data_IF_545502936586
#
_entry.id   IF_545502936586
#
_cell.length_a   1.000
_cell.length_b   1.000
_cell.length_c   1.000
_cell.angle_alpha   90.00
_cell.angle_beta   90.00
_cell.angle_gamma   90.00
#
_symmetry.space_group_name_H-M   'P 1'
#
loop_
_entity.id
_entity.type
_entity.pdbx_description
1 polymer ?
#
# COMPACT_ATOMS: atom_id res chain seq x y z
N UNK A 1 25.75 -6.02 16.41
CA UNK A 1 25.23 -6.09 17.41
C UNK A 1 23.49 -6.01 17.94
N UNK A 2 22.53 -6.80 17.09
CA UNK A 2 21.23 -6.12 16.85
C UNK A 2 20.37 -6.12 18.48
N UNK A 3 20.05 -5.34 18.80
CA UNK A 3 19.13 -5.23 20.04
C UNK A 3 18.35 -5.73 20.25
N UNK A 4 17.80 -6.90 20.56
CA UNK A 4 16.75 -7.68 20.34
C UNK A 4 15.51 -6.75 20.84
N UNK A 5 14.72 -6.46 19.37
CA UNK A 5 13.62 -5.36 18.76
C UNK A 5 12.73 -6.06 20.06
N UNK A 6 11.99 -5.77 21.06
CA UNK A 6 10.90 -5.92 21.50
C UNK A 6 9.74 -6.31 20.51
N UNK A 7 9.04 -7.52 21.14
CA UNK A 7 8.06 -8.15 20.24
C UNK A 7 7.31 -7.63 19.70
N UNK A 8 7.03 -7.19 18.71
CA UNK A 8 5.59 -7.08 17.80
C UNK A 8 4.88 -7.60 18.23
N UNK A 9 3.44 -6.59 18.78
CA UNK A 9 2.36 -7.05 19.07
C UNK A 9 2.07 -8.22 18.34
N UNK A 10 1.65 -9.75 18.43
CA UNK A 10 0.91 -10.54 17.77
C UNK A 10 0.22 -10.44 16.50
N UNK A 11 0.16 -11.22 15.15
CA UNK A 11 -0.84 -11.08 14.59
C UNK A 11 -2.50 -11.69 15.19
N UNK A 12 -3.47 -10.81 14.93
CA UNK A 12 -4.90 -11.04 15.25
C UNK A 12 -4.75 -12.56 14.77
N UNK A 13 -4.93 -13.44 15.48
CA UNK A 13 -5.52 -14.78 14.74
C UNK A 13 -6.90 -15.44 15.18
N UNK A 14 -7.89 -15.64 13.98
CA UNK A 14 -8.88 -15.76 14.02
C UNK A 14 -9.52 -17.63 13.72
N UNK A 15 -10.32 -17.34 14.59
CA UNK A 15 -10.92 -19.32 14.81
C UNK A 15 -12.36 -19.36 14.27
N UNK A 16 -12.26 -20.20 13.27
CA UNK A 16 -13.63 -20.91 13.63
C UNK A 16 -14.48 -20.35 11.95
N UNK A 17 -15.76 -19.81 12.85
CA UNK A 17 -16.36 -18.67 11.57
C UNK A 17 -15.50 -17.42 11.80
N UNK A 18 -15.26 -17.19 12.81
CA UNK A 18 -14.38 -15.42 12.06
C UNK A 18 -13.40 -15.86 11.08
N UNK A 19 -12.26 -16.46 11.33
CA UNK A 19 -11.38 -17.37 10.23
C UNK A 19 -11.88 -17.32 8.70
N UNK A 20 -13.17 -18.30 8.69
CA UNK A 20 -14.28 -18.11 7.50
C UNK A 20 -14.66 -16.73 6.62
N UNK A 21 -15.12 -15.97 7.38
CA UNK A 21 -15.53 -14.64 7.42
C UNK A 21 -14.80 -13.86 6.71
N UNK A 22 -13.43 -13.74 7.77
CA UNK A 22 -11.60 -12.95 6.83
C UNK A 22 -11.54 -13.35 5.25
N UNK A 23 -11.25 -14.73 5.24
CA UNK A 23 -11.12 -14.92 4.27
C UNK A 23 -12.11 -14.72 3.34
N UNK A 24 -13.55 -14.95 3.46
CA UNK A 24 -14.48 -14.29 2.50
C UNK A 24 -14.47 -12.57 1.96
N UNK A 25 -14.21 -11.85 2.90
CA UNK A 25 -13.86 -10.54 2.87
C UNK A 25 -12.50 -10.24 2.52
N UNK A 26 -11.35 -11.02 2.10
CA UNK A 26 -10.29 -11.24 1.21
C UNK A 26 -10.35 -11.16 -0.04
N UNK A 27 -11.30 -12.33 -0.49
CA UNK A 27 -11.42 -13.19 -1.74
C UNK A 27 -12.81 -11.75 -2.87
N UNK A 28 -13.78 -11.20 -1.80
CA UNK A 28 -14.23 -10.25 -2.27
C UNK A 28 -13.80 -9.17 -2.61
N UNK A 29 -12.96 -8.39 -1.50
CA UNK A 29 -11.81 -7.07 -1.81
C UNK A 29 -10.68 -7.55 -2.98
N UNK A 30 -9.95 -8.49 -2.87
CA UNK A 30 -9.60 -8.71 -4.32
C UNK A 30 -10.53 -9.23 -5.57
N UNK A 31 -11.28 -9.61 -5.62
CA UNK A 31 -12.00 -9.45 -6.95
C UNK A 31 -12.70 -8.18 -6.95
N UNK A 32 -13.22 -7.47 -6.05
CA UNK A 32 -13.92 -5.88 -6.19
C UNK A 32 -12.25 -5.16 -7.31
N UNK A 33 -11.50 -5.27 -6.61
CA UNK A 33 -10.65 -4.50 -6.52
C UNK A 33 -10.20 -4.84 -8.00
N UNK A 34 -9.34 -5.97 -8.68
CA UNK A 34 -8.94 -6.75 -9.60
C UNK A 34 -9.84 -6.58 -11.01
N UNK A 35 -11.21 -6.64 -10.91
CA UNK A 35 -12.15 -7.38 -11.88
C UNK A 35 -11.77 -6.45 -12.91
N UNK A 36 -11.70 -5.10 -12.50
CA UNK A 36 -11.55 -4.11 -13.97
C UNK A 36 -10.15 -3.81 -14.32
N UNK A 37 -9.28 -3.65 -13.48
CA UNK A 37 -7.60 -3.80 -13.94
C UNK A 37 -7.56 -4.81 -14.92
N UNK A 38 -7.67 -6.25 -14.46
CA UNK A 38 -7.80 -7.50 -15.39
C UNK A 38 -8.25 -7.68 -16.53
N UNK A 39 -9.54 -6.76 -16.48
CA UNK A 39 -10.41 -6.91 -17.49
C UNK A 39 -10.05 -5.55 -19.08
N UNK A 40 -9.30 -4.60 -17.96
CA UNK A 40 -8.73 -3.77 -18.94
C UNK A 40 -7.10 -4.33 -19.74
N UNK A 41 -6.24 -5.15 -18.41
CA UNK A 41 -4.96 -5.80 -19.29
C UNK A 41 -5.21 -6.90 -20.23
N UNK A 42 -6.55 -7.80 -19.62
CA UNK A 42 -6.96 -8.57 -20.64
C UNK A 42 -7.55 -7.94 -22.41
N UNK A 43 -8.18 -6.49 -22.15
CA UNK A 43 -8.55 -5.95 -23.19
C UNK A 43 -7.13 -5.99 -24.03
N UNK A 44 -6.22 -4.73 -23.45
CA UNK A 44 -4.80 -4.33 -24.08
C UNK A 44 -3.82 -5.57 -24.58
N UNK A 45 -3.73 -6.34 -23.66
CA UNK A 45 -3.11 -7.65 -24.15
C UNK A 45 -3.54 -8.28 -25.59
N UNK A 46 -5.20 -8.36 -25.59
CA UNK A 46 -5.95 -8.60 -26.55
C UNK A 46 -5.58 -8.14 -28.17
N UNK A 47 -5.51 -6.64 -27.57
CA UNK A 47 -4.94 -5.86 -28.94
C UNK A 47 -3.28 -5.83 -29.28
N UNK A 48 -2.69 -6.12 -28.33
CA UNK A 48 -1.09 -6.80 -28.38
C UNK A 48 -1.53 -7.85 -29.93
N UNK A 49 -1.94 -8.68 -29.28
CA UNK A 49 -2.25 -10.03 -30.44
C UNK A 49 -3.31 -9.58 -31.61
N UNK A 50 -3.47 -8.85 -31.73
CA UNK A 50 -4.39 -8.11 -33.25
C UNK A 50 -5.74 -8.87 -32.69
N UNK A 51 -5.89 -9.04 -31.69
CA UNK A 51 -8.08 -9.56 -31.78
C UNK A 51 -8.58 -8.34 -31.83
N UNK A 52 -9.33 -8.97 -32.65
CA UNK A 52 -10.59 -7.28 -32.64
C UNK A 52 -11.68 -7.26 -31.73
N UNK A 53 -11.45 -6.53 -30.91
CA UNK A 53 -12.53 -6.07 -29.41
C UNK A 53 -13.87 -5.08 -30.55
N UNK A 54 -15.08 -6.09 -30.05
CA UNK A 54 -16.27 -5.33 -30.81
C UNK A 54 -16.07 -3.51 -30.01
N UNK A 55 -16.94 -2.68 -30.51
CA UNK A 55 -16.98 -1.53 -29.79
C UNK A 55 -17.44 -1.21 -29.23
N UNK A 56 -18.38 -1.92 -28.22
CA UNK A 56 -19.31 -2.35 -27.18
C UNK A 56 -18.50 -2.46 -26.00
N UNK A 57 -16.76 -3.21 -26.25
CA UNK A 57 -15.86 -3.34 -24.94
C UNK A 57 -15.84 -2.54 -24.13
N UNK A 58 -15.73 -1.33 -24.44
CA UNK A 58 -15.42 0.40 -23.63
C UNK A 58 -17.33 0.50 -22.64
N UNK A 59 -18.17 -0.03 -23.04
CA UNK A 59 -19.38 -0.06 -22.31
C UNK A 59 -19.36 -0.97 -21.32
N UNK A 60 -18.90 -2.74 -21.81
CA UNK A 60 -19.05 -3.54 -20.29
C UNK A 60 -18.72 -2.81 -19.51
N UNK A 61 -17.12 -2.51 -19.65
CA UNK A 61 -16.17 -1.51 -18.38
C UNK A 61 -16.34 -0.88 -18.02
N UNK A 62 -17.47 -0.12 -18.18
CA UNK A 62 -17.82 1.04 -17.79
C UNK A 62 -19.23 0.18 -16.52
N UNK A 63 -19.67 -0.74 -17.01
CA UNK A 63 -21.12 -1.28 -16.33
C UNK A 63 -20.21 -2.01 -15.67
N UNK A 64 -19.20 -2.81 -15.55
CA UNK A 64 -18.14 -3.10 -14.68
C UNK A 64 -17.88 -2.33 -13.20
N UNK A 65 -17.56 -1.24 -13.84
CA UNK A 65 -17.09 0.01 -12.52
C UNK A 65 -18.21 0.55 -11.93
N UNK A 66 -19.52 0.44 -12.58
CA UNK A 66 -20.46 1.02 -11.88
C UNK A 66 -20.63 -0.61 -11.38
N UNK A 67 -20.94 -1.73 -11.31
CA UNK A 67 -21.26 -2.44 -10.39
C UNK A 67 -20.20 -2.62 -9.64
N UNK A 68 -18.92 -2.38 -9.49
CA UNK A 68 -18.02 -2.71 -8.46
C UNK A 68 -18.70 -1.11 -7.43
N UNK A 69 -19.02 -0.41 -7.99
CA UNK A 69 -19.11 1.04 -7.39
C UNK A 69 -20.33 0.87 -6.50
N UNK A 70 -21.23 -0.09 -6.54
CA UNK A 70 -23.16 -0.38 -6.60
C UNK A 70 -22.48 -1.16 -5.28
N UNK A 71 -21.67 -2.17 -4.98
CA UNK A 71 -21.26 -3.12 -4.40
C UNK A 71 -20.85 -2.36 -2.94
N UNK A 72 -19.40 -1.18 -3.22
CA UNK A 72 -18.91 -0.24 -2.68
C UNK A 72 -19.71 0.38 -1.48
N UNK A 73 -21.27 0.82 -2.52
CA UNK A 73 -21.66 1.86 -1.84
C UNK A 73 -23.10 1.10 -0.66
N UNK A 74 -23.06 0.20 -0.90
CA UNK A 74 -23.74 -1.16 0.30
C UNK A 74 -22.69 -1.39 0.89
N UNK A 75 -21.59 -2.09 0.73
CA UNK A 75 -20.76 -2.73 1.83
C UNK A 75 -20.34 -1.45 2.80
N UNK A 76 -19.86 -0.48 2.29
CA UNK A 76 -19.06 0.22 3.20
C UNK A 76 -19.60 1.23 4.05
N UNK A 77 -21.65 1.71 4.08
CA UNK A 77 -22.43 1.83 4.80
C UNK A 77 -22.10 0.62 5.84
N UNK A 78 -22.80 -0.72 5.49
CA UNK A 78 -23.40 -1.83 6.09
C UNK A 78 -22.22 -2.08 7.17
N UNK A 79 -20.36 -2.06 6.59
CA UNK A 79 -19.53 -1.91 7.93
C UNK A 79 -19.71 -1.13 9.04
N UNK A 80 -19.26 -0.05 8.65
CA UNK A 80 -19.65 1.48 9.43
C UNK A 80 -20.82 1.60 10.16
N UNK A 81 -21.90 0.94 10.16
CA UNK A 81 -22.99 0.56 10.82
C UNK A 81 -23.10 -0.25 11.86
N UNK A 82 -22.61 -1.62 11.72
CA UNK A 82 -21.81 -2.62 12.32
C UNK A 82 -20.53 -2.34 13.25
N UNK A 83 -19.87 -1.61 12.87
CA UNK A 83 -18.68 -0.82 13.87
C UNK A 83 -19.43 -0.12 15.09
N UNK A 84 -20.35 0.76 14.63
CA UNK A 84 -20.73 1.96 15.21
C UNK A 84 -21.85 1.93 16.05
N UNK A 85 -21.86 0.91 17.07
CA UNK A 85 -22.89 0.61 17.95
C UNK A 85 -22.79 1.78 18.96
N UNK A 86 -24.06 1.89 19.69
CA UNK A 86 -24.37 3.43 20.55
C UNK A 86 -23.63 2.67 21.74
N UNK A 87 -22.93 1.73 21.87
CA UNK A 87 -22.05 1.28 23.41
C UNK A 87 -20.70 2.10 23.20
N UNK A 88 -20.08 2.38 21.93
CA UNK A 88 -19.01 2.61 21.59
C UNK A 88 -18.62 4.03 21.06
N UNK A 89 -19.51 4.91 20.48
CA UNK A 89 -19.97 5.92 19.85
C UNK A 89 -20.95 7.36 20.24
N UNK A 90 -20.72 8.14 20.42
CA UNK A 90 -21.68 8.98 20.72
C UNK A 90 -23.33 9.66 19.54
N UNK A 91 -24.16 9.52 19.59
CA UNK A 91 -25.05 9.41 18.53
C UNK A 91 -24.85 10.26 17.49
N UNK A 92 -24.39 11.56 17.98
CA UNK A 92 -23.56 12.42 16.74
C UNK A 92 -22.58 12.25 15.77
N UNK A 93 -21.39 11.59 16.69
CA UNK A 93 -20.61 11.04 15.55
C UNK A 93 -20.96 9.95 15.23
N UNK A 94 -21.65 9.00 15.54
CA UNK A 94 -22.16 8.24 14.67
C UNK A 94 -23.04 8.56 13.31
N UNK A 95 -24.02 9.65 13.45
CA UNK A 95 -24.62 10.04 12.37
C UNK A 95 -24.12 10.29 11.37
N UNK A 96 -23.12 11.24 11.51
CA UNK A 96 -21.74 11.87 10.91
C UNK A 96 -20.88 10.57 10.18
N UNK A 97 -20.68 9.50 10.83
CA UNK A 97 -19.86 8.56 10.38
C UNK A 97 -20.70 7.44 8.81
N UNK A 98 -21.96 7.29 9.49
CA UNK A 98 -22.71 6.60 9.21
C UNK A 98 -23.16 7.48 7.30
N UNK A 99 -23.47 9.07 7.90
CA UNK A 99 -23.85 10.17 6.64
C UNK A 99 -22.63 10.00 5.70
N UNK A 100 -20.92 10.02 6.22
CA UNK A 100 -20.37 10.18 5.37
C UNK A 100 -19.76 8.88 4.45
N UNK A 101 -20.23 7.99 4.96
CA UNK A 101 -19.86 6.32 4.44
C UNK A 101 -20.89 6.51 2.89
N UNK A 102 -22.42 6.55 3.45
CA UNK A 102 -23.38 6.98 2.45
C UNK A 102 -23.18 7.81 1.85
N UNK A 103 -22.71 9.39 1.68
CA UNK A 103 -22.29 10.04 0.71
C UNK A 103 -20.78 9.77 -0.23
N UNK A 104 -19.70 9.25 0.34
CA UNK A 104 -18.63 8.72 -0.24
C UNK A 104 -19.39 8.02 -1.19
N UNK A 105 -19.98 6.20 -0.78
CA UNK A 105 -20.86 5.58 -1.65
C UNK A 105 -21.47 5.89 -2.90
N UNK A 106 -22.15 7.18 -2.31
CA UNK A 106 -22.89 7.97 -3.61
C UNK A 106 -21.66 8.75 -4.88
N UNK A 107 -21.04 8.96 -3.69
CA UNK A 107 -19.89 9.95 -4.36
C UNK A 107 -19.41 9.21 -5.38
N UNK A 108 -19.16 8.40 -5.11
CA UNK A 108 -18.65 6.62 -5.96
C UNK A 108 -19.12 6.09 -7.07
N UNK A 109 -20.83 6.06 -6.72
CA UNK A 109 -21.37 5.46 -7.50
C UNK A 109 -20.83 6.53 -9.20
N UNK A 110 -21.51 7.97 -8.85
CA UNK A 110 -20.96 8.82 -9.84
C UNK A 110 -19.80 9.11 -10.69
N UNK A 111 -18.90 8.87 -9.47
CA UNK A 111 -17.32 8.87 -10.21
C UNK A 111 -17.31 7.63 -11.09
N UNK A 112 -18.19 6.88 -11.30
CA UNK A 112 -17.73 5.31 -12.16
C UNK A 112 -18.12 5.30 -12.92
N UNK A 113 -18.71 6.59 -13.64
CA UNK A 113 -19.60 6.91 -14.43
C UNK A 113 -18.69 6.92 -15.91
N UNK A 114 -18.28 6.46 -16.88
CA UNK A 114 -17.21 6.83 -17.82
C UNK A 114 -17.70 8.37 -18.71
N UNK A 115 -18.43 8.96 -18.66
CA UNK A 115 -19.18 10.36 -19.23
C UNK A 115 -18.97 11.73 -18.33
N UNK A 116 -18.41 11.22 -17.07
CA UNK A 116 -18.19 12.20 -15.92
C UNK A 116 -16.94 12.90 -16.59
N UNK A 117 -17.10 13.92 -16.66
CA UNK A 117 -16.21 14.72 -17.26
C UNK A 117 -14.99 15.82 -16.57
N UNK A 118 -14.63 15.06 -15.41
CA UNK A 118 -13.99 15.15 -14.09
C UNK A 118 -12.93 13.80 -13.81
N UNK A 119 -12.92 13.65 -15.00
CA UNK A 119 -11.70 11.77 -14.26
C UNK A 119 -10.80 12.45 -13.52
N UNK A 120 -9.91 13.05 -13.07
CA UNK A 120 -9.37 12.70 -12.06
C UNK A 120 -9.20 12.82 -10.66
N UNK A 121 -10.79 13.50 -10.50
CA UNK A 121 -11.33 13.82 -9.47
C UNK A 121 -12.11 12.72 -8.78
N UNK A 122 -13.04 12.16 -10.55
CA UNK A 122 -13.55 11.04 -9.86
C UNK A 122 -12.71 9.45 -9.33
N UNK A 123 -11.53 9.11 -9.99
CA UNK A 123 -10.63 8.35 -10.01
C UNK A 123 -10.26 8.37 -8.29
N UNK A 124 -10.00 9.51 -7.75
CA UNK A 124 -9.70 9.93 -6.48
C UNK A 124 -11.12 9.34 -5.80
N UNK A 125 -11.95 9.64 -5.70
CA UNK A 125 -13.37 9.72 -4.68
C UNK A 125 -13.33 8.15 -4.65
N UNK A 126 -13.09 7.67 -6.14
CA UNK A 126 -13.82 6.41 -6.18
C UNK A 126 -12.45 5.44 -5.33
N UNK A 127 -11.55 5.31 -5.48
CA UNK A 127 -10.23 4.84 -5.03
C UNK A 127 -10.01 5.43 -3.59
N UNK A 128 -10.30 6.18 -3.11
CA UNK A 128 -10.40 7.16 -1.94
C UNK A 128 -11.98 6.05 -0.85
N UNK A 129 -12.81 5.89 -1.06
CA UNK A 129 -13.56 5.46 -0.83
C UNK A 129 -13.67 3.70 -0.88
N UNK A 130 -12.87 3.05 -1.77
CA UNK A 130 -12.56 2.27 -1.77
C UNK A 130 -11.70 1.59 -0.56
N UNK A 131 -10.53 2.53 -0.61
CA UNK A 131 -9.28 2.62 0.17
C UNK A 131 -10.24 2.20 1.98
N UNK A 132 -11.37 3.55 2.00
CA UNK A 132 -12.43 3.73 3.25
C UNK A 132 -12.75 2.40 3.35
N UNK A 133 -13.78 1.84 2.45
CA UNK A 133 -14.27 0.15 2.81
C UNK A 133 -13.17 -0.87 3.33
N UNK A 134 -11.79 -0.94 2.41
CA UNK A 134 -10.90 -1.77 3.04
C UNK A 134 -10.27 -2.10 3.85
N UNK A 135 -10.04 -0.34 4.40
CA UNK A 135 -9.82 -0.47 6.22
C UNK A 135 -10.74 -0.77 7.00
N UNK A 136 -12.30 -0.70 6.52
CA UNK A 136 -13.19 -0.41 7.72
C UNK A 136 -13.57 -2.68 7.64
N UNK A 137 -13.01 -3.05 6.35
CA UNK A 137 -13.82 -4.46 6.61
C UNK A 137 -12.16 -4.87 7.61
N UNK A 138 -11.06 -4.51 7.50
CA UNK A 138 -9.59 -4.68 8.33
C UNK A 138 -9.95 -4.48 9.59
N UNK A 139 -10.54 -3.02 9.99
CA UNK A 139 -11.00 -2.93 11.42
C UNK A 139 -12.33 -3.73 11.99
N UNK A 140 -13.30 -4.00 10.93
CA UNK A 140 -14.17 -5.25 11.58
C UNK A 140 -13.76 -6.46 11.91
N UNK A 141 -12.52 -7.03 11.73
CA UNK A 141 -11.38 -8.39 12.19
C UNK A 141 -10.53 -7.85 13.11
N UNK A 142 -10.66 -6.72 13.78
CA UNK A 142 -9.73 -6.24 14.86
C UNK A 142 -8.45 -6.04 13.97
N UNK A 143 -8.27 -6.10 12.65
CA UNK A 143 -6.82 -5.82 12.19
C UNK A 143 -6.42 -4.13 11.67
N UNK A 144 -5.07 -4.01 12.50
CA UNK A 144 -4.69 -2.31 11.53
C UNK A 144 -3.87 -2.60 10.75
N UNK A 145 -3.70 -1.72 9.67
CA UNK A 145 -2.87 -2.44 8.25
C UNK A 145 -1.55 -1.07 8.71
N UNK A 146 -1.70 -0.20 9.45
CA UNK A 146 -0.75 0.28 9.75
C UNK A 146 0.11 0.50 10.91
N UNK A 147 0.71 -0.33 11.59
CA UNK A 147 0.53 -0.79 13.20
C UNK A 147 2.41 -0.01 13.40
N UNK A 148 1.96 1.07 14.18
CA UNK A 148 3.29 1.83 14.44
C UNK A 148 3.99 1.10 15.59
N UNK A 149 5.05 0.80 15.42
CA UNK A 149 6.22 0.17 16.30
C UNK A 149 6.01 0.91 17.62
N UNK A 150 6.20 0.07 18.86
CA UNK A 150 6.16 1.30 20.14
C UNK A 150 7.36 2.12 20.64
N UNK A 151 7.88 2.32 19.27
CA UNK A 151 9.08 3.57 19.43
C UNK A 151 8.16 4.82 19.59
N UNK A 152 8.41 5.05 20.83
CA UNK A 152 8.21 6.72 21.44
C UNK A 152 9.14 7.45 20.53
N UNK A 153 10.09 7.84 19.81
CA UNK A 153 10.81 8.73 19.54
C UNK A 153 10.24 8.79 17.65
N UNK A 154 9.93 10.04 17.69
CA UNK A 154 9.56 10.42 16.51
C UNK A 154 10.84 10.23 14.84
N UNK A 155 12.12 10.71 15.52
CA UNK A 155 13.53 10.49 14.91
C UNK A 155 13.65 9.28 14.80
N UNK A 156 13.65 8.13 15.35
CA UNK A 156 13.77 6.64 15.14
C UNK A 156 12.69 6.17 13.86
N UNK A 157 11.23 6.56 14.50
CA UNK A 157 10.22 6.14 13.74
C UNK A 157 10.35 6.87 12.28
N UNK A 158 10.47 8.13 11.80
CA UNK A 158 11.07 8.75 10.82
C UNK A 158 12.22 8.18 9.93
N UNK A 159 13.55 8.03 10.66
CA UNK A 159 14.64 7.12 10.08
C UNK A 159 14.11 5.64 9.42
N UNK A 160 13.10 4.55 10.54
CA UNK A 160 12.81 3.36 10.12
C UNK A 160 11.65 3.58 9.02
N UNK A 161 11.15 4.19 9.09
CA UNK A 161 10.09 4.47 7.38
C UNK A 161 11.04 4.91 6.44
N UNK A 162 11.75 5.33 6.84
CA UNK A 162 12.74 5.88 5.55
C UNK A 162 13.15 4.67 4.89
N UNK A 163 14.24 3.65 5.46
CA UNK A 163 14.78 2.34 5.47
C UNK A 163 13.43 1.53 4.86
N UNK A 164 12.24 1.13 5.49
CA UNK A 164 11.17 0.45 4.82
C UNK A 164 11.12 1.43 3.27
N UNK A 165 10.63 2.33 3.35
CA UNK A 165 10.17 2.77 1.97
C UNK A 165 11.54 2.87 1.07
N UNK A 166 12.94 3.06 1.46
CA UNK A 166 14.25 2.69 0.27
C UNK A 166 13.44 0.94 0.08
N UNK A 167 14.23 0.05 0.67
CA UNK A 167 13.78 -1.49 0.40
C UNK A 167 12.52 -1.73 -0.23
N UNK A 168 11.13 -1.22 -0.26
CA UNK A 168 10.24 -1.47 -1.17
C UNK A 168 10.60 -0.58 -2.20
N UNK A 169 11.13 0.38 -1.90
CA UNK A 169 11.48 1.20 -3.75
C UNK A 169 12.37 0.68 -4.51
N UNK A 170 13.44 -0.13 -4.02
CA UNK A 170 14.33 -1.35 -4.23
C UNK A 170 13.74 -2.04 -4.79
N UNK A 171 12.55 -2.95 -4.40
CA UNK A 171 11.61 -3.96 -4.79
C UNK A 171 10.90 -3.57 -6.00
N UNK A 172 10.44 -2.70 -6.17
CA UNK A 172 9.66 -1.32 -7.32
C UNK A 172 10.99 -1.67 -8.35
N UNK A 173 11.97 -0.58 -8.13
CA UNK A 173 13.06 -0.88 -9.22
C UNK A 173 13.21 -2.37 -9.77
N UNK A 174 13.66 -3.40 -8.93
CA UNK A 174 14.21 -4.64 -9.33
C UNK A 174 13.25 -4.94 -10.42
N UNK A 175 11.82 -4.96 -10.02
CA UNK A 175 10.85 -5.68 -10.75
C UNK A 175 10.33 -4.95 -11.96
N UNK A 176 10.42 -3.72 -11.96
CA UNK A 176 10.27 -2.65 -13.21
C UNK A 176 11.55 -2.91 -14.01
N UNK A 177 12.75 -2.75 -13.67
CA UNK A 177 13.67 -2.93 -14.20
C UNK A 177 13.83 -4.03 -15.01
N UNK A 178 13.61 -5.41 -14.52
CA UNK A 178 13.49 -6.87 -15.00
C UNK A 178 12.42 -6.83 -16.06
N UNK A 179 11.42 -6.37 -16.11
CA UNK A 179 10.32 -5.77 -16.85
C UNK A 179 10.71 -5.17 -18.41
N UNK A 180 11.29 -4.65 -17.62
CA UNK A 180 12.11 -3.38 -18.70
C UNK A 180 13.18 -4.50 -19.43
N UNK A 181 14.12 -4.76 -18.84
CA UNK A 181 15.26 -6.14 -19.53
C UNK A 181 14.28 -6.94 -20.33
N UNK A 182 13.46 -7.62 -19.89
CA UNK A 182 12.47 -9.14 -20.31
C UNK A 182 12.23 -8.35 -21.76
N UNK A 183 11.12 -6.79 -21.86
CA UNK A 183 10.61 -6.36 -22.94
C UNK A 183 11.69 -6.35 -23.68
N UNK A 184 12.70 -5.84 -23.65
CA UNK A 184 13.98 -5.19 -24.62
C UNK A 184 14.84 -6.57 -25.17
N UNK A 185 14.66 -7.77 -24.55
CA UNK A 185 15.02 -9.26 -24.81
C UNK A 185 14.52 -9.45 -26.01
N UNK A 186 12.94 -9.82 -25.62
CA UNK A 186 12.00 -10.14 -26.44
C UNK A 186 11.74 -9.37 -28.08
N UNK A 187 12.40 -7.93 -27.75
CA UNK A 187 12.08 -7.24 -28.80
C UNK A 187 13.97 -7.63 -29.71
N UNK A 188 14.61 -8.04 -28.76
CA UNK A 188 15.77 -7.80 -29.98
C UNK A 188 16.16 -9.78 -30.21
N UNK A 189 15.23 -10.08 -29.89
CA UNK A 189 14.88 -11.59 -30.35
C UNK A 189 14.16 -11.53 -31.31
N UNK A 190 13.24 -10.63 -31.91
CA UNK A 190 12.39 -10.41 -32.95
C UNK A 190 11.37 -11.25 -33.09
N UNK A 191 10.83 -11.99 -31.68
CA UNK A 191 9.51 -13.14 -31.64
C UNK A 191 8.27 -12.50 -31.82
N UNK A 192 8.32 -12.12 -33.03
CA UNK A 192 6.85 -11.60 -33.47
C UNK A 192 5.56 -12.48 -32.75
N UNK A 193 5.55 -13.47 -32.19
CA UNK A 193 4.36 -14.36 -31.56
C UNK A 193 4.42 -13.48 -30.01
N UNK A 194 5.42 -12.77 -29.54
CA UNK A 194 5.61 -12.36 -27.65
C UNK A 194 5.49 -10.99 -28.46
N UNK A 195 4.14 -10.03 -28.56
CA UNK A 195 4.12 -8.51 -28.64
C UNK A 195 3.99 -8.17 -27.56
N UNK A 196 5.26 -6.91 -27.15
CA UNK A 196 5.32 -6.40 -26.08
C UNK A 196 4.90 -4.78 -26.15
N UNK A 197 4.23 -4.34 -25.20
CA UNK A 197 3.35 -2.68 -25.20
C UNK A 197 4.68 -1.76 -25.33
N UNK A 198 4.40 -1.05 -26.64
CA UNK A 198 5.28 0.14 -26.72
C UNK A 198 5.31 0.96 -25.50
N UNK A 199 4.13 1.45 -25.45
CA UNK A 199 3.19 2.56 -24.83
C UNK A 199 2.74 2.11 -22.97
N UNK A 200 2.87 2.35 -22.05
CA UNK A 200 2.77 2.15 -20.65
C UNK A 200 1.43 3.46 -20.71
N UNK A 201 1.64 4.33 -20.44
CA UNK A 201 0.98 5.61 -20.20
C UNK A 201 -0.57 5.56 -21.20
N UNK A 202 -0.37 4.91 -22.41
CA UNK A 202 -1.09 4.85 -23.57
C UNK A 202 -2.23 3.76 -23.23
N UNK A 203 -1.57 3.08 -22.65
CA UNK A 203 -2.68 1.68 -21.83
C UNK A 203 -3.01 2.47 -20.14
N UNK A 204 -2.89 3.00 -19.42
CA UNK A 204 -3.32 3.49 -18.76
C UNK A 204 -4.03 4.95 -18.82
N UNK A 205 -4.14 5.04 -20.01
CA UNK A 205 -4.91 6.56 -20.70
C UNK A 205 -4.57 7.66 -19.99
N UNK A 206 -3.18 7.62 -19.88
CA UNK A 206 -2.40 8.74 -18.85
C UNK A 206 -1.60 10.10 -20.09
N UNK A 207 -2.73 10.84 -20.56
CA UNK A 207 -2.33 11.66 -21.58
C UNK A 207 -1.82 13.00 -20.68
N UNK A 208 -0.80 13.56 -20.42
CA UNK A 208 -0.68 15.08 -20.75
C UNK A 208 -0.87 16.04 -19.39
N UNK A 209 -1.80 15.34 -18.87
CA UNK A 209 -1.56 16.58 -17.50
C UNK A 209 -1.26 15.66 -15.91
N UNK A 210 -0.50 16.68 -15.39
CA UNK A 210 -0.41 16.52 -14.15
C UNK A 210 -1.37 15.74 -13.25
N UNK A 211 -2.31 16.72 -13.31
CA UNK A 211 -3.77 16.37 -12.39
C UNK A 211 -3.99 14.88 -12.92
N UNK A 212 -4.03 14.22 -13.91
CA UNK A 212 -4.47 13.00 -14.18
C UNK A 212 -3.26 11.65 -13.46
N UNK A 213 -2.15 12.28 -13.71
CA UNK A 213 -0.71 11.49 -13.39
C UNK A 213 -0.81 11.45 -12.02
N UNK A 214 -1.25 12.56 -11.07
CA UNK A 214 -1.28 12.02 -10.02
C UNK A 214 -2.34 11.45 -9.07
N UNK A 215 -3.86 11.81 -9.79
CA UNK A 215 -4.97 10.97 -10.08
C UNK A 215 -4.48 9.30 -10.33
N UNK A 216 -4.23 9.04 -11.31
CA UNK A 216 -3.80 7.64 -11.55
C UNK A 216 -2.51 7.14 -10.67
N UNK A 217 -1.71 7.67 -10.31
CA UNK A 217 -0.70 6.90 -9.08
C UNK A 217 -1.29 6.69 -7.85
N UNK A 218 -2.34 7.97 -7.26
CA UNK A 218 -2.74 7.62 -6.50
C UNK A 218 -3.41 6.71 -6.57
N UNK A 219 -4.41 6.49 -7.68
CA UNK A 219 -5.22 5.36 -7.66
C UNK A 219 -4.99 3.58 -7.65
N UNK A 220 -3.14 3.63 -8.45
CA UNK A 220 -2.70 2.79 -7.98
C UNK A 220 -2.23 1.79 -6.96
N UNK A 221 -1.58 2.88 -6.59
CA UNK A 221 -0.90 2.83 -4.97
C UNK A 221 -2.18 2.01 -3.71
N UNK A 222 -3.22 2.66 -3.69
CA UNK A 222 -4.31 2.65 -3.01
C UNK A 222 -4.52 1.16 -3.77
N UNK A 223 -5.43 1.15 -4.93
CA UNK A 223 -5.17 -0.48 -5.32
C UNK A 223 -4.78 -2.03 -5.28
N UNK A 224 -2.95 -1.37 -4.78
CA UNK A 224 -1.76 -2.42 -4.77
C UNK A 224 -1.89 -2.62 -4.00
N UNK A 225 -1.02 -1.34 -3.16
CA UNK A 225 -0.61 -1.99 -1.71
C UNK A 225 -1.48 -1.55 -0.47
N UNK A 226 -2.57 -1.08 -0.50
CA UNK A 226 -4.12 -1.08 0.30
C UNK A 226 -4.06 -2.18 0.40
N UNK A 227 -4.83 -2.35 -0.98
CA UNK A 227 -6.20 -3.57 -0.62
C UNK A 227 -5.41 -4.97 -1.15
N UNK A 228 -4.57 -5.05 -2.59
CA UNK A 228 -4.11 -6.15 -3.12
C UNK A 228 -3.20 -6.66 -2.34
N UNK A 229 -2.16 -6.15 -1.87
CA UNK A 229 -0.93 -6.63 -0.70
C UNK A 229 -1.35 -6.50 0.67
N UNK A 230 -1.43 -5.23 0.92
CA UNK A 230 -1.89 -4.80 2.46
C UNK A 230 -3.16 -5.93 2.78
N UNK A 231 -4.45 -5.13 2.79
CA UNK A 231 -5.70 -6.07 3.51
C UNK A 231 -5.73 -7.37 3.10
N UNK A 232 -5.46 -7.79 1.83
CA UNK A 232 -5.53 -9.14 1.56
C UNK A 232 -4.70 -10.08 2.21
N UNK A 233 -3.18 -9.65 2.38
CA UNK A 233 -2.35 -10.49 2.79
C UNK A 233 -2.68 -10.37 4.67
N UNK A 234 -3.12 -9.29 5.29
CA UNK A 234 -3.64 -9.52 6.56
C UNK A 234 -4.74 -10.18 7.29
N UNK A 235 -5.62 -9.95 6.08
CA UNK A 235 -6.94 -10.97 6.47
C UNK A 235 -6.75 -12.36 6.25
N UNK A 236 -6.15 -12.83 5.18
CA UNK A 236 -5.46 -14.30 4.99
C UNK A 236 -4.32 -14.68 6.16
N UNK A 237 -3.30 -13.96 6.62
CA UNK A 237 -2.94 -14.12 7.85
C UNK A 237 -3.49 -14.63 9.29
N UNK A 238 -4.50 -13.39 9.30
CA UNK A 238 -5.83 -13.36 10.56
C UNK A 238 -6.58 -14.97 10.46
N UNK A 239 -7.03 -15.11 9.18
CA UNK A 239 -7.51 -16.89 8.70
C UNK A 239 -6.61 -17.53 8.69
N UNK A 240 -5.43 -17.99 9.04
CA UNK A 240 -4.37 -18.60 9.48
C UNK A 240 -3.83 -19.27 8.12
N UNK A 241 -4.20 -18.70 7.02
CA UNK A 241 -3.66 -19.15 5.96
C UNK A 241 -1.86 -19.32 5.97
N UNK A 242 -1.68 -20.32 5.40
CA UNK A 242 -0.11 -19.94 4.92
C UNK A 242 0.50 -19.10 4.08
N UNK A 243 1.77 -19.36 4.57
CA UNK A 243 2.65 -17.84 3.59
C UNK A 243 2.69 -18.07 2.60
N UNK A 244 2.79 -19.22 1.92
CA UNK A 244 3.29 -19.42 0.23
C UNK A 244 1.65 -19.50 -0.44
N UNK A 245 0.22 -19.48 0.14
CA UNK A 245 -0.78 -19.16 -0.75
C UNK A 245 -1.06 -17.86 -0.25
N UNK A 246 -0.50 -16.69 0.49
CA UNK A 246 -0.62 -15.53 0.52
C UNK A 246 0.48 -15.00 -0.61
N UNK A 247 1.32 -15.25 -0.61
CA UNK A 247 2.54 -15.31 -1.91
C UNK A 247 1.63 -15.41 -3.31
N UNK A 248 1.37 -16.92 -3.68
CA UNK A 248 0.82 -17.40 -4.64
C UNK A 248 -0.41 -16.14 -5.14
N UNK A 249 -1.06 -16.06 -4.36
CA UNK A 249 -2.58 -15.08 -4.77
C UNK A 249 -2.26 -13.49 -4.84
N UNK A 250 -1.10 -12.88 -4.33
CA UNK A 250 -0.51 -11.59 -4.24
C UNK A 250 -0.11 -11.66 -5.55
N UNK A 251 0.79 -12.51 -5.80
CA UNK A 251 1.61 -12.52 -6.89
C UNK A 251 0.74 -12.86 -8.57
N UNK A 252 -0.08 -13.52 -8.58
CA UNK A 252 -0.63 -13.84 -9.43
C UNK A 252 -1.49 -12.75 -9.77
N UNK A 253 -2.52 -12.23 -8.57
CA UNK A 253 -3.37 -11.11 -8.93
C UNK A 253 -2.31 -10.02 -9.71
N UNK A 254 -1.63 -9.73 -8.98
CA UNK A 254 -0.64 -8.37 -9.42
C UNK A 254 -0.05 -8.78 -11.11
N UNK A 255 0.52 -9.87 -11.23
CA UNK A 255 1.11 -10.23 -13.00
C UNK A 255 -0.49 -9.90 -13.33
N UNK A 256 -1.15 -10.35 -13.37
CA UNK A 256 -2.91 -10.60 -13.87
C UNK A 256 -3.19 -9.34 -14.74
N UNK A 257 -2.90 -8.02 -13.14
CA UNK A 257 -3.40 -6.48 -13.66
C UNK A 257 -2.67 -6.22 -14.38
N UNK A 258 -0.90 -6.77 -14.53
CA UNK A 258 -0.23 -5.99 -15.64
C UNK A 258 0.23 -7.08 -16.97
N UNK A 259 -0.84 -8.09 -16.65
CA UNK A 259 -1.06 -9.05 -18.55
C UNK A 259 -1.00 -8.20 -19.37
N UNK A 260 -1.01 -6.79 -19.49
CA UNK A 260 -1.19 -5.75 -20.69
C UNK A 260 0.61 -5.66 -20.93
N UNK A 261 1.21 -6.06 -19.89
CA UNK A 261 3.17 -6.23 -20.57
C UNK A 261 3.55 -7.13 -21.16
N UNK A 262 2.38 -7.78 -21.48
CA UNK A 262 2.39 -9.61 -22.29
C UNK A 262 3.30 -10.47 -20.91
N UNK A 263 4.49 -11.17 -22.06
CA UNK A 263 5.55 -11.96 -21.16
C UNK A 263 6.14 -11.17 -19.66
N UNK A 264 6.59 -9.57 -20.48
CA UNK A 264 7.19 -9.00 -18.91
C UNK A 264 6.39 -8.70 -17.55
N UNK A 265 5.06 -9.42 -18.14
CA UNK A 265 4.43 -8.85 -16.84
C UNK A 265 4.38 -9.74 -15.93
N UNK A 266 5.29 -11.40 -16.11
CA UNK A 266 6.02 -12.61 -14.97
C UNK A 266 7.06 -11.62 -13.41
N UNK A 267 7.62 -10.30 -14.28
CA UNK A 267 8.62 -9.53 -13.53
C UNK A 267 7.74 -8.90 -12.27
N UNK A 268 6.65 -8.56 -12.45
CA UNK A 268 5.94 -7.84 -11.36
C UNK A 268 5.55 -8.84 -10.49
N UNK A 269 5.79 -10.73 -10.06
CA UNK A 269 5.70 -11.23 -9.08
C UNK A 269 6.86 -10.89 -8.06
N UNK A 270 8.16 -10.39 -8.90
CA UNK A 270 9.23 -10.05 -7.62
C UNK A 270 8.57 -8.30 -7.29
N UNK A 271 8.49 -7.55 -8.01
CA UNK A 271 7.34 -6.49 -6.68
C UNK A 271 6.85 -6.85 -6.31
N UNK A 272 5.67 -7.42 -6.59
CA UNK A 272 4.54 -8.05 -5.48
C UNK A 272 5.69 -8.78 -4.32
N UNK A 273 6.38 -9.67 -4.69
CA UNK A 273 6.61 -10.36 -3.30
C UNK A 273 7.54 -9.79 -2.73
N UNK A 274 8.59 -8.62 -2.67
CA UNK A 274 9.27 -7.99 -1.94
C UNK A 274 8.46 -7.15 -1.67
N UNK A 275 6.69 -6.27 -1.97
CA UNK A 275 6.68 -5.50 -0.66
C UNK A 275 5.65 -6.46 -0.28
N UNK A 276 5.00 -7.23 -0.07
CA UNK A 276 4.47 -8.34 0.66
C UNK A 276 5.53 -9.22 1.34
N UNK A 277 6.04 -9.01 1.57
CA UNK A 277 7.72 -9.72 2.45
C UNK A 277 7.81 -8.61 3.52
N UNK A 278 7.72 -7.48 3.26
CA UNK A 278 8.27 -5.80 3.63
C UNK A 278 6.75 -5.91 4.78
N UNK A 279 5.28 -5.97 4.15
CA UNK A 279 4.45 -5.83 4.73
C UNK A 279 4.40 -7.34 5.83
N UNK A 280 4.17 -8.15 5.78
CA UNK A 280 4.17 -9.53 6.89
C UNK A 280 5.06 -9.33 7.55
N UNK A 281 6.45 -8.93 7.63
CA UNK A 281 7.32 -8.71 8.62
C UNK A 281 7.00 -7.45 9.34
N UNK A 282 6.57 -6.11 8.95
CA UNK A 282 6.57 -5.00 9.29
C UNK A 282 5.46 -4.75 10.12
N UNK A 283 4.32 -4.96 9.25
CA UNK A 283 2.80 -4.60 9.33
C UNK A 283 2.46 -3.48 9.14
N UNK A 284 3.06 -2.58 7.88
CA UNK A 284 3.10 -1.09 7.79
C UNK A 284 2.99 -1.14 6.34
N UNK A 285 2.01 -0.34 5.35
CA UNK A 285 1.57 -0.13 4.35
C UNK A 285 1.98 1.21 3.99
N UNK A 286 1.94 2.13 4.64
CA UNK A 286 2.96 4.12 4.51
C UNK A 286 4.04 3.87 3.59
N UNK A 287 4.61 2.93 4.28
CA UNK A 287 6.19 3.46 2.86
C UNK A 287 6.13 2.14 1.99
N UNK A 288 5.64 1.75 1.82
CA UNK A 288 5.08 0.80 0.58
C UNK A 288 4.20 1.80 -0.31
N UNK A 289 3.41 2.78 0.26
CA UNK A 289 2.83 3.43 -0.59
C UNK A 289 3.44 4.24 -1.49
N UNK A 290 4.09 5.12 -0.60
CA UNK A 290 5.80 6.06 -0.44
C UNK A 290 5.97 5.60 -1.70
N UNK A 291 7.13 4.60 -1.06
CA UNK A 291 7.97 3.99 -2.03
C UNK A 291 7.61 3.43 -3.50
N UNK A 292 6.18 3.07 -3.48
CA UNK A 292 5.44 2.79 -4.99
C UNK A 292 4.96 3.94 -5.85
N UNK A 293 4.23 4.95 -4.69
CA UNK A 293 4.09 5.86 -5.97
C UNK A 293 5.32 6.99 -6.30
N UNK A 294 6.24 6.72 -5.44
CA UNK A 294 7.33 7.50 -6.62
C UNK A 294 7.64 7.05 -7.38
N UNK A 295 8.06 5.97 -7.24
CA UNK A 295 8.80 4.68 -8.64
C UNK A 295 7.59 5.10 -9.72
N UNK A 296 6.67 5.07 -9.32
CA UNK A 296 5.40 5.05 -10.71
C UNK A 296 5.56 6.65 -11.70
N UNK A 297 5.48 7.48 -9.98
CA UNK A 297 5.38 8.78 -10.52
C UNK A 297 7.12 9.58 -11.26
N UNK A 298 8.09 8.63 -10.68
CA UNK A 298 9.53 9.38 -11.33
C UNK A 298 9.48 8.16 -13.20
N UNK A 299 8.68 6.98 -13.04
CA UNK A 299 8.56 6.04 -14.23
C UNK A 299 7.68 7.23 -15.22
N UNK A 300 6.75 7.12 -15.06
CA UNK A 300 5.84 8.66 -15.82
C UNK A 300 6.61 10.23 -16.26
N UNK A 301 7.14 10.39 -15.18
CA UNK A 301 7.82 11.95 -15.76
C UNK A 301 9.07 11.36 -16.17
N UNK A 302 9.94 10.22 -16.09
CA UNK A 302 11.22 9.99 -17.50
C UNK A 302 10.63 9.68 -18.46
N UNK A 303 9.72 9.14 -19.25
CA UNK A 303 9.23 8.27 -19.83
C UNK A 303 9.64 9.48 -21.32
N UNK A 304 9.09 10.76 -21.24
CA UNK A 304 9.11 11.47 -22.46
C UNK A 304 10.70 11.63 -22.87
N UNK A 305 11.70 11.58 -22.10
CA UNK A 305 13.24 11.79 -22.17
C UNK A 305 13.79 10.69 -22.55
N UNK A 306 14.62 10.95 -23.59
CA UNK A 306 15.55 9.25 -23.62
C UNK A 306 15.97 8.56 -23.30
N UNK A 307 15.98 6.94 -23.41
CA UNK A 307 16.90 6.37 -22.31
C UNK A 307 18.09 6.50 -22.29
N UNK A 308 19.19 6.95 -22.64
CA UNK A 308 20.18 7.19 -21.97
C UNK A 308 20.38 8.30 -20.85
N UNK A 309 19.36 9.32 -21.03
CA UNK A 309 19.23 10.19 -19.87
C UNK A 309 18.65 9.83 -18.51
N UNK A 310 17.46 9.00 -18.88
CA UNK A 310 16.82 8.14 -17.85
C UNK A 310 18.17 7.03 -17.08
N UNK A 311 18.80 6.84 -17.61
CA UNK A 311 19.97 5.68 -17.19
C UNK A 311 20.35 6.46 -16.70
N UNK A 312 20.96 7.98 -16.88
CA UNK A 312 21.85 8.96 -16.27
C UNK A 312 21.21 9.71 -15.06
N UNK A 313 19.93 9.91 -15.33
CA UNK A 313 18.96 10.28 -14.38
C UNK A 313 18.92 9.48 -12.93
N UNK A 314 18.41 8.08 -13.60
CA UNK A 314 18.73 6.69 -12.49
C UNK A 314 19.94 6.53 -11.48
N UNK A 315 21.43 6.77 -12.37
CA UNK A 315 22.49 6.76 -12.03
C UNK A 315 22.48 7.55 -10.73
N UNK A 316 22.32 9.05 -10.97
CA UNK A 316 22.57 10.39 -10.31
C UNK A 316 21.57 10.47 -9.22
N UNK A 317 20.16 10.00 -8.95
CA UNK A 317 19.17 9.69 -7.84
C UNK A 317 20.02 8.49 -7.00
N UNK A 318 20.34 7.30 -8.04
CA UNK A 318 20.90 6.13 -6.85
C UNK A 318 22.64 6.57 -5.94
N UNK A 319 22.96 7.79 -6.60
CA UNK A 319 24.25 8.53 -5.48
C UNK A 319 23.53 9.45 -5.10
N UNK A 320 22.64 10.30 -5.28
CA UNK A 320 22.26 11.43 -4.69
C UNK A 320 21.81 11.25 -3.05
N UNK A 321 20.71 9.67 -3.35
CA UNK A 321 19.86 9.87 -2.52
C UNK A 321 20.38 8.81 -0.96
N UNK A 322 21.57 8.31 -1.02
CA UNK A 322 22.62 7.73 -0.23
C UNK A 322 22.87 9.21 0.47
N UNK A 323 23.70 9.83 0.01
CA UNK A 323 24.29 11.03 0.10
C UNK A 323 23.55 12.03 1.08
N UNK A 324 22.33 12.56 0.98
CA UNK A 324 21.28 13.28 1.45
C UNK A 324 20.79 12.60 2.80
N UNK A 325 20.28 10.92 2.28
CA UNK A 325 20.38 10.50 3.66
C UNK A 325 21.25 10.36 4.70
N UNK A 326 22.42 10.31 4.74
CA UNK A 326 23.58 10.21 5.66
C UNK A 326 24.00 11.82 5.89
N UNK A 327 23.44 12.96 5.07
CA UNK A 327 23.71 14.17 5.66
C UNK A 327 22.61 14.67 6.30
N UNK A 328 21.46 14.20 6.15
CA UNK A 328 19.94 14.39 7.02
C UNK A 328 20.03 13.53 8.49
N UNK A 329 20.86 12.33 8.25
CA UNK A 329 20.60 11.59 9.87
C UNK A 329 22.02 11.97 10.36
N UNK A 330 23.05 12.54 9.95
CA UNK A 330 24.21 12.58 10.43
C UNK A 330 24.01 14.00 10.98
N UNK A 331 23.11 15.43 10.81
CA UNK A 331 22.98 16.31 11.19
C UNK A 331 22.07 15.83 12.60
N UNK A 332 21.18 14.97 12.56
CA UNK A 332 20.53 14.68 13.59
C UNK A 332 20.78 14.12 15.05
N UNK A 333 21.96 13.16 14.74
CA UNK A 333 23.21 12.86 15.67
C UNK A 333 24.07 13.62 16.08
N UNK A 334 24.52 14.47 15.30
CA UNK A 334 25.48 15.51 15.83
C UNK A 334 24.39 16.53 16.67
N UNK A 335 23.42 17.07 16.61
CA UNK A 335 22.06 17.53 17.48
C UNK A 335 22.21 17.05 18.47
N UNK A 336 22.03 15.30 18.54
CA UNK A 336 21.73 14.81 20.05
C UNK A 336 22.59 14.68 20.69
N UNK A 337 24.36 14.78 20.42
CA UNK A 337 25.62 14.74 20.87
C UNK A 337 26.08 16.04 21.41
N UNK A 338 25.38 17.27 20.71
CA UNK A 338 25.59 18.88 21.07
C UNK A 338 24.77 18.98 22.29
N UNK A 339 23.51 18.96 22.19
CA UNK A 339 22.40 18.60 23.71
C UNK A 339 22.94 18.12 24.83
N UNK A 340 23.92 18.19 25.78
CA UNK A 340 24.45 17.44 26.69
C UNK A 340 23.31 17.44 27.99
N UNK A 341 22.68 16.40 28.23
CA UNK A 341 21.59 16.39 29.21
C UNK A 341 22.09 17.49 30.33
N UNK A 342 21.37 18.23 29.98
CA UNK A 342 21.71 19.20 31.40
C UNK A 342 21.16 18.87 32.75
N UNK A 343 20.97 17.91 33.11
CA UNK A 343 20.11 17.10 34.08
C UNK A 343 21.13 16.13 34.35
N UNK A 344 21.82 15.35 34.24
CA UNK A 344 23.41 14.99 34.19
C UNK A 344 24.12 15.08 35.40
N UNK A 345 23.98 17.06 35.49
CA UNK A 345 24.00 17.43 36.99
C UNK A 345 23.37 17.37 38.35
N UNK A 346 23.01 16.01 38.92
CA UNK A 346 22.39 16.32 39.97
C UNK A 346 23.41 16.82 40.76
N UNK A 347 23.10 18.19 41.67
CA UNK A 347 23.52 18.41 42.53
C UNK A 347 22.98 17.58 43.96
N UNK A 348 23.90 16.27 43.68
CA UNK A 348 24.06 15.27 44.85
C UNK A 348 23.82 16.01 46.02
N UNK A 349 22.12 15.83 46.48
CA UNK A 349 22.38 16.94 48.12
C UNK A 349 23.32 15.93 49.21
N UNK A 350 24.32 16.45 49.83
CA UNK A 350 25.26 16.01 50.53
C UNK A 350 24.65 14.66 51.57
N UNK A 351 25.39 13.78 51.21
CA UNK A 351 25.11 12.40 52.38
C UNK A 351 24.03 13.13 53.47
N UNK A 352 23.42 13.25 54.11
CA UNK A 352 22.87 13.41 55.68
C UNK A 352 22.60 11.57 56.04
N UNK A 353 23.69 11.50 56.84
CA UNK A 353 23.13 10.47 57.68
C UNK A 353 21.60 9.66 58.11
N UNK A 354 21.68 8.53 57.35
CA UNK A 354 21.09 7.57 57.72
C UNK A 354 21.72 6.77 59.15
N UNK A 355 22.09 7.47 59.80
CA UNK A 355 21.97 6.86 61.45
C UNK A 355 20.82 6.57 62.15
N UNK A 356 20.34 5.87 63.02
CA UNK A 356 19.36 5.75 63.38
C UNK A 356 17.71 5.71 63.20
N UNK A 357 17.46 4.48 62.91
CA UNK A 357 16.14 3.97 63.67
C UNK A 357 15.58 3.04 63.24
N UNK A 358 16.07 1.87 63.82
CA UNK A 358 15.02 1.24 65.00
C UNK A 358 13.76 0.42 64.33
N UNK A 359 14.63 -1.02 64.56
CA UNK A 359 13.45 -2.49 64.14
C UNK A 359 12.64 -2.11 64.87
N UNK A 360 11.23 -2.79 64.39
CA UNK A 360 10.20 -3.83 65.25
C UNK A 360 9.74 -4.89 64.55
N UNK A 361 9.64 -5.98 65.30
CA UNK A 361 8.97 -6.72 64.46
C UNK A 361 7.68 -7.44 65.95
N UNK A 362 6.46 -7.26 64.91
CA UNK A 362 5.19 -8.07 65.74
C UNK A 362 4.67 -8.84 64.21
N UNK A 363 4.62 -9.99 64.01
CA UNK A 363 4.00 -11.12 65.07
C UNK A 363 2.08 -10.38 65.56
N UNK A 364 1.71 -10.88 64.79
CA UNK A 364 0.45 -11.96 65.15
C UNK A 364 -0.91 -12.32 64.46
N UNK A 365 -0.94 -13.24 64.99
CA UNK A 365 -2.36 -14.70 64.55
C UNK A 365 -2.52 -14.75 63.16
#
# INVERSE_FOLDING_TARGET
MTNPLAPSRPPVLLHGAAARRALRHAIALLLLASIVPVANAAISLGYLYGVPWPPRTGHYLGVMRVCVAIVVFFWLPWVVIGRTTLDRVTPRRRLAQRGAAVACGSAAIFAADPSVAFTPLAMIIFWGTFAWLTLEVCRSHGIVLERPRGETDPRRRRAHTWELSQRAFNFCVAGGFLAFLSAQALLFLDVDVLPVMDDQLAALGIEGDLGRTLAAVTSTVVLEDVVIVAAVAALMTAARRPVWQIYTTICVVEVAVHAYFGLPALAMAIFAAGRLQIFLHYGRVVPLMIAHGIFDLAGTLLKPVPLPYRIAAGCVLAIALPMIEKRATGAADAEEQADPDPAAHPDEPPARDRANAVSSPAKDS
#
